data_IF_174887178642
#
_entry.id   IF_174887178642
#
_cell.length_a   1.000
_cell.length_b   1.000
_cell.length_c   1.000
_cell.angle_alpha   90.00
_cell.angle_beta   90.00
_cell.angle_gamma   90.00
#
_symmetry.space_group_name_H-M   'P 1'
#
loop_
_entity.id
_entity.type
_entity.pdbx_description
1 polymer ?
#
# COMPACT_ATOMS: atom_id res chain seq x y z
N UNK A 1 5.61 -6.08 -16.91
CA UNK A 1 4.88 -5.48 -15.81
C UNK A 1 5.89 -3.89 -15.56
N UNK A 2 4.95 -2.91 -16.28
CA UNK A 2 5.56 -1.05 -15.27
C UNK A 2 5.99 -1.24 -14.42
N UNK A 3 5.50 -1.34 -13.79
CA UNK A 3 6.03 -1.71 -11.86
C UNK A 3 7.41 -2.48 -11.53
N UNK A 4 7.45 -3.54 -12.17
CA UNK A 4 8.76 -4.27 -11.74
C UNK A 4 9.97 -3.61 -12.87
N UNK A 5 9.76 -3.08 -14.20
CA UNK A 5 11.04 -2.50 -14.74
C UNK A 5 10.73 -0.56 -13.83
N UNK A 6 10.30 -0.55 -13.24
CA UNK A 6 10.31 1.11 -12.87
C UNK A 6 11.29 0.55 -11.73
N UNK A 7 10.82 -0.45 -10.56
CA UNK A 7 11.46 -0.82 -9.75
C UNK A 7 12.99 -1.02 -9.90
N UNK A 8 13.04 -1.99 -10.25
CA UNK A 8 14.32 -2.57 -11.07
C UNK A 8 15.36 -1.13 -11.32
N UNK A 9 15.08 -0.18 -11.93
CA UNK A 9 15.65 0.87 -12.38
C UNK A 9 16.11 1.44 -11.16
N UNK A 10 15.11 1.64 -10.45
CA UNK A 10 14.96 2.68 -8.94
C UNK A 10 16.06 2.11 -7.96
N UNK A 11 15.94 0.73 -7.84
CA UNK A 11 16.99 -0.10 -6.83
C UNK A 11 17.92 0.20 -7.16
N UNK A 12 18.24 0.65 -8.25
CA UNK A 12 19.92 0.63 -8.21
C UNK A 12 20.44 2.36 -8.00
N UNK A 13 19.71 2.80 -7.49
CA UNK A 13 20.02 4.50 -7.17
C UNK A 13 19.23 4.38 -5.85
N UNK A 14 18.60 3.81 -4.96
CA UNK A 14 17.75 3.33 -3.63
C UNK A 14 17.75 1.82 -3.41
N UNK A 15 17.49 1.89 -1.94
CA UNK A 15 17.59 0.82 -1.41
C UNK A 15 15.67 0.85 -1.53
N UNK A 16 15.10 0.20 -2.53
CA UNK A 16 13.55 -0.21 -2.28
C UNK A 16 12.68 -1.75 -2.23
N UNK A 17 14.09 -2.86 -2.32
CA UNK A 17 13.96 -3.96 -2.55
C UNK A 17 15.19 -4.69 -2.32
N UNK A 18 15.16 -6.09 -1.40
CA UNK A 18 16.29 -6.93 -1.61
C UNK A 18 15.84 -7.95 -2.67
N UNK A 19 15.22 -7.77 -3.36
CA UNK A 19 14.66 -8.94 -4.37
C UNK A 19 15.72 -8.57 -5.74
N UNK A 20 16.67 -9.06 -5.96
CA UNK A 20 17.23 -9.25 -7.28
C UNK A 20 17.14 -9.74 -8.61
N UNK A 21 15.75 -10.07 -8.61
CA UNK A 21 15.12 -10.98 -10.35
C UNK A 21 13.59 -10.16 -9.62
N UNK A 22 13.52 -9.76 -11.25
CA UNK A 22 11.54 -9.89 -11.20
C UNK A 22 10.81 -10.55 -10.99
N UNK A 23 11.10 -11.89 -10.78
CA UNK A 23 10.49 -12.99 -10.35
C UNK A 23 10.49 -12.76 -9.11
N UNK A 24 11.64 -12.87 -8.39
CA UNK A 24 11.55 -12.45 -6.85
C UNK A 24 10.61 -11.33 -6.06
N UNK A 25 10.98 -10.36 -6.71
CA UNK A 25 10.16 -8.97 -6.54
C UNK A 25 8.79 -9.39 -6.93
N UNK A 26 8.09 -9.91 -7.95
CA UNK A 26 6.83 -10.38 -8.42
C UNK A 26 6.39 -11.46 -6.88
N UNK A 27 7.31 -12.35 -6.70
CA UNK A 27 6.73 -13.10 -5.78
C UNK A 27 6.59 -12.39 -4.08
N UNK A 28 7.43 -11.67 -4.01
CA UNK A 28 7.28 -11.15 -2.74
C UNK A 28 6.77 -9.60 -2.67
N UNK A 29 6.62 -8.79 -3.47
CA UNK A 29 6.09 -7.89 -3.41
C UNK A 29 4.31 -7.71 -4.47
N UNK A 30 4.07 -8.65 -5.37
CA UNK A 30 3.31 -8.19 -6.46
C UNK A 30 1.73 -9.56 -5.11
N UNK A 31 2.75 -10.39 -5.38
CA UNK A 31 1.56 -11.77 -5.19
C UNK A 31 0.80 -12.11 -4.03
N UNK A 32 1.54 -11.50 -3.03
CA UNK A 32 0.66 -11.23 -1.62
C UNK A 32 -0.25 -10.26 -1.83
N UNK A 33 -0.46 -9.44 -2.25
CA UNK A 33 -1.39 -8.47 -2.97
C UNK A 33 -2.57 -8.26 -3.73
N UNK A 34 -2.26 -9.68 -4.51
CA UNK A 34 -3.56 -10.19 -5.56
C UNK A 34 -4.61 -10.91 -4.28
N UNK A 35 -6.05 -10.25 -4.74
CA UNK A 35 -7.10 -10.91 -4.01
C UNK A 35 -7.56 -9.95 -2.88
N UNK A 36 -6.71 -8.61 -2.44
CA UNK A 36 -7.28 -8.07 -1.33
C UNK A 36 -7.93 -6.77 -2.14
N UNK A 37 -7.39 -6.20 -3.41
CA UNK A 37 -8.37 -5.59 -3.97
C UNK A 37 -10.04 -5.53 -3.62
N UNK A 38 -10.20 -7.03 -3.56
CA UNK A 38 -11.88 -7.13 -3.09
C UNK A 38 -12.52 -6.51 -1.70
N UNK A 39 -11.30 -6.37 -0.56
CA UNK A 39 -11.82 -5.82 0.45
C UNK A 39 -11.65 -4.34 0.89
N UNK A 40 -11.44 -3.40 -0.87
CA UNK A 40 -11.03 -1.94 -0.58
C UNK A 40 -12.45 -1.37 -0.84
N UNK A 41 -12.64 -0.41 -0.79
CA UNK A 41 -14.03 0.39 -0.36
C UNK A 41 -13.55 2.20 -0.46
N UNK A 42 -14.54 2.87 -1.49
CA UNK A 42 -14.56 4.45 -1.20
C UNK A 42 -12.86 4.74 -1.35
N UNK A 43 -12.35 5.68 -0.58
CA UNK A 43 -10.98 6.22 -0.43
C UNK A 43 -10.36 5.20 0.22
N UNK A 44 -9.06 4.99 -0.40
CA UNK A 44 -7.92 4.19 0.10
C UNK A 44 -6.51 4.85 0.46
N UNK A 45 -6.16 4.71 1.69
CA UNK A 45 -4.86 5.48 2.01
C UNK A 45 -3.95 4.34 2.31
N UNK A 46 -2.74 3.96 1.85
CA UNK A 46 -1.53 3.73 1.77
C UNK A 46 -0.65 3.85 2.85
N UNK A 47 -0.03 3.81 4.05
CA UNK A 47 0.62 4.19 4.73
C UNK A 47 1.87 3.52 4.82
N UNK A 48 3.03 4.57 4.77
CA UNK A 48 4.44 4.46 4.57
C UNK A 48 4.71 3.49 3.47
N UNK A 49 3.85 4.22 1.77
CA UNK A 49 4.00 2.80 0.94
C UNK A 49 5.21 2.44 0.28
N UNK A 50 6.59 3.27 0.69
CA UNK A 50 8.02 2.66 0.31
C UNK A 50 7.92 2.41 -1.00
N UNK A 51 8.19 0.95 -1.41
CA UNK A 51 8.52 0.50 -2.52
C UNK A 51 7.37 0.64 -3.59
N UNK A 52 6.36 0.70 -3.49
CA UNK A 52 4.88 0.79 -4.20
C UNK A 52 3.70 -0.35 -3.92
N UNK A 53 4.07 -1.19 -2.51
CA UNK A 53 3.37 -2.58 -2.34
C UNK A 53 3.27 -2.39 -1.06
N UNK A 54 1.66 -2.32 -0.53
CA UNK A 54 0.24 -2.82 -1.40
C UNK A 54 -0.02 -1.51 -2.46
N UNK A 55 0.57 -0.39 -2.28
CA UNK A 55 -0.45 0.73 -2.96
C UNK A 55 -0.57 0.94 -4.67
N UNK A 56 0.55 0.72 -4.90
CA UNK A 56 0.89 0.83 -6.30
C UNK A 56 0.11 -0.23 -7.35
N UNK A 57 -0.07 -1.46 -6.91
CA UNK A 57 -0.39 -2.87 -7.16
C UNK A 57 -2.24 -2.96 -6.96
N UNK A 58 -2.35 -2.03 -5.56
CA UNK A 58 -3.80 -1.89 -5.62
C UNK A 58 -4.74 -1.29 -6.54
N UNK A 59 -3.74 0.66 -6.61
CA UNK A 59 -4.01 0.98 -7.95
C UNK A 59 -4.65 0.62 -9.07
N UNK A 60 -3.49 -0.38 -9.69
CA UNK A 60 -3.55 -0.98 -10.49
C UNK A 60 -5.18 -1.97 -10.48
N UNK A 61 -5.10 -2.43 -9.40
CA UNK A 61 -6.02 -3.63 -9.73
C UNK A 61 -7.54 -2.73 -9.72
N UNK A 62 -7.65 -1.72 -9.33
CA UNK A 62 -8.76 -0.74 -9.18
C UNK A 62 -8.68 0.44 -9.16
N UNK A 63 -8.35 0.59 -11.14
CA UNK A 63 -8.97 2.18 -11.42
C UNK A 63 -9.73 2.93 -10.99
N UNK A 64 -11.01 2.32 -10.05
CA UNK A 64 -12.02 2.64 -10.09
C UNK A 64 -11.97 3.34 -8.37
N UNK A 65 -11.02 3.25 -7.73
CA UNK A 65 -11.14 3.98 -6.55
C UNK A 65 -9.43 4.89 -6.48
N UNK A 66 -9.65 6.09 -5.75
CA UNK A 66 -9.01 6.77 -5.49
C UNK A 66 -8.14 6.34 -4.29
N UNK A 67 -6.90 6.64 -4.54
CA UNK A 67 -5.60 6.02 -3.84
C UNK A 67 -4.62 7.17 -3.39
N UNK A 68 -4.63 7.05 -2.41
CA UNK A 68 -3.59 8.22 -1.99
C UNK A 68 -2.13 7.78 -0.98
N UNK A 69 -1.28 7.71 -1.74
CA UNK A 69 -0.23 6.66 -0.93
C UNK A 69 0.97 7.85 0.08
N UNK A 70 1.15 7.59 1.36
CA UNK A 70 1.72 8.43 2.17
C UNK A 70 3.36 7.81 2.38
N UNK A 71 4.30 8.52 2.06
CA UNK A 71 5.60 8.09 1.93
C UNK A 71 6.71 9.41 2.81
N UNK A 72 7.14 9.35 3.32
CA UNK A 72 7.42 10.97 4.15
C UNK A 72 8.85 10.90 3.62
N UNK A 73 9.39 9.90 3.19
CA UNK A 73 11.12 10.06 2.54
C UNK A 73 11.40 10.10 1.08
N UNK A 74 12.05 11.29 0.65
CA UNK A 74 12.02 12.07 -0.16
C UNK A 74 12.19 11.36 -1.36
N UNK A 75 13.28 10.63 -1.13
CA UNK A 75 13.56 9.68 -2.62
C UNK A 75 12.37 8.61 -2.99
N UNK A 76 11.97 7.80 -1.74
CA UNK A 76 10.82 7.21 -1.96
C UNK A 76 9.35 7.39 -2.63
N UNK A 77 9.14 8.65 -1.96
CA UNK A 77 8.35 9.77 -2.76
C UNK A 77 8.41 9.84 -4.19
N UNK A 78 9.73 10.47 -4.49
CA UNK A 78 9.80 11.02 -5.74
C UNK A 78 10.13 9.13 -6.83
N UNK A 79 10.41 8.20 -6.24
CA UNK A 79 10.08 6.95 -6.84
C UNK A 79 8.40 6.72 -7.23
N UNK A 80 7.66 6.52 -6.08
CA UNK A 80 6.57 6.55 -6.17
C UNK A 80 5.66 7.32 -7.10
N UNK A 81 6.12 8.55 -7.36
CA UNK A 81 5.06 9.75 -8.39
C UNK A 81 5.94 9.16 -9.91
N UNK A 82 6.98 8.68 -10.21
CA UNK A 82 7.75 8.57 -11.52
C UNK A 82 6.90 7.09 -11.78
N UNK A 83 6.54 5.68 -10.55
CA UNK A 83 6.10 4.48 -10.66
C UNK A 83 4.45 5.21 -11.65
N UNK A 84 4.01 6.05 -10.89
CA UNK A 84 2.17 6.17 -10.86
C UNK A 84 2.52 6.48 -12.31
N UNK A 85 3.38 7.88 -12.55
CA UNK A 85 3.35 8.13 -13.63
C UNK A 85 3.61 7.13 -15.32
N UNK A 86 4.70 6.50 -15.07
CA UNK A 86 5.08 5.08 -16.02
C UNK A 86 3.37 3.86 -15.86
N UNK A 87 3.47 4.03 -14.49
CA UNK A 87 2.10 3.06 -15.09
C UNK A 87 0.74 3.53 -15.36
N UNK A 88 0.70 4.78 -15.74
CA UNK A 88 -0.60 5.45 -16.37
C UNK A 88 -1.80 5.54 -14.96
N UNK A 89 -1.43 5.55 -14.06
CA UNK A 89 -2.39 5.46 -12.86
C UNK A 89 -3.28 6.79 -12.85
N UNK A 90 -4.07 7.11 -13.30
CA UNK A 90 -4.87 8.33 -13.10
C UNK A 90 -5.82 8.81 -11.81
N UNK A 91 -5.64 7.59 -10.72
CA UNK A 91 -6.34 7.49 -9.56
C UNK A 91 -5.15 7.74 -8.13
N UNK A 92 -4.43 7.85 -8.77
CA UNK A 92 -3.01 7.79 -7.79
C UNK A 92 -2.40 9.20 -7.12
N UNK A 93 -2.93 9.60 -5.85
CA UNK A 93 -2.10 10.89 -5.25
C UNK A 93 -0.69 10.17 -4.51
N UNK A 94 0.17 10.72 -4.55
CA UNK A 94 1.20 10.71 -3.55
C UNK A 94 1.76 12.21 -2.72
N UNK A 95 1.37 11.41 -1.80
CA UNK A 95 1.65 12.53 -0.28
C UNK A 95 3.18 12.51 0.33
N UNK A 96 4.17 13.62 0.26
CA UNK A 96 5.29 13.31 1.17
C UNK A 96 4.82 13.99 2.60
N UNK A 97 4.57 12.63 3.26
CA UNK A 97 3.97 12.93 4.46
C UNK A 97 3.82 11.88 4.94
N UNK A 98 3.79 12.05 6.52
CA UNK A 98 3.57 11.07 7.76
C UNK A 98 2.25 10.32 7.72
N UNK A 99 1.70 9.57 8.79
CA UNK A 99 0.00 9.17 8.65
C UNK A 99 -0.64 10.30 9.86
N UNK A 100 0.67 10.68 10.70
CA UNK A 100 0.51 11.29 11.74
C UNK A 100 0.10 13.30 11.64
N UNK A 101 0.58 13.74 10.12
CA UNK A 101 1.01 15.21 9.53
C UNK A 101 -0.18 14.62 8.65
N UNK A 102 -1.07 13.82 8.11
CA UNK A 102 -1.99 14.23 7.03
C UNK A 102 -3.46 14.42 7.47
N UNK A 103 -3.60 15.33 6.56
CA UNK A 103 -5.15 16.23 6.83
C UNK A 103 -5.89 16.68 5.59
N UNK A 104 -5.78 14.99 4.98
CA UNK A 104 -6.68 15.33 3.31
C UNK A 104 -7.68 14.51 3.68
N UNK A 105 -8.25 14.12 2.71
CA UNK A 105 -9.74 13.28 2.55
C UNK A 105 -9.65 11.93 3.69
N UNK A 106 -10.33 11.60 4.48
CA UNK A 106 -10.24 10.61 5.46
C UNK A 106 -10.70 9.21 4.11
N UNK A 107 -10.17 8.15 4.72
CA UNK A 107 -10.16 7.00 3.62
C UNK A 107 -11.11 6.02 4.51
N UNK A 108 -12.11 5.16 3.73
CA UNK A 108 -12.73 4.18 4.14
C UNK A 108 -11.95 2.80 4.15
N UNK A 109 -10.49 2.60 3.41
CA UNK A 109 -9.66 1.72 3.65
C UNK A 109 -8.15 1.91 4.30
N UNK A 110 -7.63 2.20 5.28
CA UNK A 110 -6.26 2.59 4.91
C UNK A 110 -5.08 0.93 4.90
N UNK A 111 -4.27 1.04 3.93
CA UNK A 111 -3.39 -0.19 4.14
C UNK A 111 -2.22 0.12 4.33
N UNK A 112 -1.58 -0.83 4.99
CA UNK A 112 -0.37 -0.98 5.35
C UNK A 112 0.49 -2.22 5.50
N UNK A 113 2.31 -2.05 5.22
CA UNK A 113 2.77 -3.17 5.35
C UNK A 113 4.39 -2.88 5.59
N UNK A 114 5.26 -3.61 7.11
CA UNK A 114 6.28 -3.34 7.16
C UNK A 114 6.11 -2.09 7.93
N UNK A 115 5.24 -1.23 8.67
CA UNK A 115 5.13 0.01 8.75
C UNK A 115 5.75 0.19 10.49
N UNK A 116 5.51 -0.53 10.64
CA UNK A 116 5.93 -0.53 12.86
C UNK A 116 4.94 -0.21 13.59
N UNK A 117 3.46 0.35 13.15
CA UNK A 117 2.56 0.95 13.72
C UNK A 117 1.08 -0.11 13.94
N UNK A 118 0.65 0.16 15.00
CA UNK A 118 -0.47 -0.23 15.71
C UNK A 118 -1.80 0.44 14.22
N UNK A 119 -2.75 -0.46 14.25
CA UNK A 119 -3.90 -0.61 13.42
C UNK A 119 -4.65 0.81 14.38
N UNK A 120 -4.26 0.80 15.34
CA UNK A 120 -5.59 1.99 16.34
C UNK A 120 -4.95 3.37 15.78
N UNK A 121 -3.38 3.47 15.20
CA UNK A 121 -2.80 4.38 15.30
C UNK A 121 -2.91 5.37 13.85
N UNK A 122 -4.04 4.47 12.93
CA UNK A 122 -4.41 4.84 11.77
C UNK A 122 -5.67 5.56 11.91
N UNK A 123 -6.75 5.58 13.01
CA UNK A 123 -8.38 5.77 13.24
C UNK A 123 -7.98 6.99 12.76
N UNK A 124 -7.49 7.99 13.06
CA UNK A 124 -7.32 9.62 12.75
C UNK A 124 -7.71 10.03 10.91
N UNK A 125 -7.06 9.11 10.10
CA UNK A 125 -7.13 9.00 8.99
C UNK A 125 -8.47 8.07 8.50
N UNK A 126 -9.24 7.27 8.97
CA UNK A 126 -10.48 6.50 8.65
C UNK A 126 -11.57 7.17 9.19
N UNK A 127 -12.48 7.14 7.84
CA UNK A 127 -13.71 7.02 8.37
C UNK A 127 -14.60 6.54 8.95
N UNK A 128 -15.51 6.60 9.42
CA UNK A 128 -16.42 6.28 10.81
C UNK A 128 -16.72 4.67 10.31
N UNK A 129 -16.51 3.71 10.73
CA UNK A 129 -16.82 2.04 10.17
C UNK A 129 -15.14 2.17 9.33
N UNK A 130 -14.39 2.50 9.17
CA UNK A 130 -13.49 2.30 8.14
C UNK A 130 -12.68 1.17 8.56
N UNK A 131 -11.54 0.66 7.79
CA UNK A 131 -10.87 -0.51 8.25
C UNK A 131 -8.98 -0.37 7.52
N UNK A 132 -8.71 -1.12 8.36
CA UNK A 132 -6.91 -1.52 8.31
C UNK A 132 -6.69 -2.42 7.51
N UNK A 133 -6.20 -2.69 6.53
CA UNK A 133 -5.35 -3.91 5.86
C UNK A 133 -3.97 -4.08 5.89
N UNK A 134 -3.61 -5.03 6.70
CA UNK A 134 -2.29 -4.95 7.28
C UNK A 134 -1.71 -6.01 6.29
N UNK A 135 -0.61 -5.75 5.61
CA UNK A 135 0.06 -7.16 4.70
C UNK A 135 1.42 -7.31 5.72
N UNK A 136 1.30 -8.30 6.04
CA UNK A 136 2.44 -9.65 7.12
C UNK A 136 2.07 -8.63 8.59
N UNK A 137 3.46 -9.56 9.29
CA UNK A 137 3.55 -8.68 10.58
C UNK A 137 2.64 -9.68 11.44
N UNK A 138 3.02 -9.64 12.75
CA UNK A 138 2.81 -10.34 13.69
C UNK A 138 1.22 -10.23 14.14
N UNK A 139 0.29 -11.14 14.49
CA UNK A 139 -0.79 -11.28 14.35
C UNK A 139 -1.71 -10.09 14.94
N UNK A 140 -2.83 -9.55 14.51
CA UNK A 140 -3.24 -8.05 15.27
C UNK A 140 -4.72 -8.90 16.10
N UNK A 141 -4.82 -8.39 17.50
CA UNK A 141 -5.71 -8.75 18.15
C UNK A 141 -7.36 -8.37 17.70
N UNK A 142 -8.30 -8.97 17.74
CA UNK A 142 -9.57 -8.65 17.38
C UNK A 142 -9.03 -8.32 15.92
N UNK A 143 -8.23 -8.46 14.84
CA UNK A 143 -8.44 -8.76 13.41
C UNK A 143 -9.04 -10.14 12.72
N UNK A 144 -9.71 -9.91 11.72
CA UNK A 144 -10.06 -10.90 10.91
C UNK A 144 -9.00 -11.26 9.71
N UNK A 145 -8.32 -12.58 9.52
CA UNK A 145 -7.36 -12.98 8.67
C UNK A 145 -8.10 -13.69 7.39
N UNK A 146 -7.88 -12.47 5.86
CA UNK A 146 -8.38 -12.84 4.49
C UNK A 146 -7.34 -13.59 4.14
N UNK A 147 -7.71 -14.89 3.91
CA UNK A 147 -7.20 -15.86 2.60
C UNK A 147 -7.19 -15.30 1.17
N UNK A 148 -5.66 -14.79 1.23
CA UNK A 148 -5.55 -13.95 -0.51
C UNK A 148 -5.27 -15.77 -1.69
N UNK A 149 -5.85 -15.37 -2.94
CA UNK A 149 -5.72 -15.84 -3.73
C UNK A 149 -4.25 -16.76 -4.67
N UNK A 150 -3.10 -16.24 -3.82
CA UNK A 150 -1.97 -16.29 -3.89
C UNK A 150 -1.89 -17.02 -2.46
N UNK A 151 -2.18 -17.30 -1.50
CA UNK A 151 -2.02 -18.46 -0.10
C UNK A 151 -1.79 -17.44 0.65
N UNK A 152 -1.61 -16.24 0.44
CA UNK A 152 -1.02 -15.12 1.54
C UNK A 152 -2.12 -15.06 1.82
N UNK A 153 -1.93 -14.03 4.05
CA UNK A 153 -2.87 -13.63 4.17
C UNK A 153 -2.96 -12.01 4.44
N UNK A 154 -4.02 -11.33 4.64
CA UNK A 154 -4.21 -10.18 5.59
C UNK A 154 -5.14 -9.61 6.16
N UNK A 155 -4.35 -9.30 7.24
CA UNK A 155 -4.94 -8.89 8.42
C UNK A 155 -5.91 -7.62 8.21
N UNK A 156 -7.53 -7.81 8.43
CA UNK A 156 -7.86 -6.63 8.33
C UNK A 156 -8.96 -6.18 9.83
N UNK A 157 -8.72 -4.63 10.42
CA UNK A 157 -9.35 -4.73 11.50
C UNK A 157 -10.11 -3.43 11.15
N UNK A 158 -11.09 -3.66 11.68
CA UNK A 158 -12.38 -2.58 11.13
C UNK A 158 -12.95 -1.96 12.66
N UNK A 159 -12.79 -0.50 12.29
CA UNK A 159 -13.46 0.30 13.93
C UNK A 159 -14.80 1.00 13.82
N UNK A 160 -15.42 1.19 14.80
CA UNK A 160 -16.95 1.28 14.75
C UNK A 160 -16.41 2.71 15.51
#
# INVERSE_FOLDING_TARGET
MRYLGCLARWSRKINLTGAETDEAAFTTLVRPVLGAELWLSGTVIDVGSGNGSPGLILATLRPDLPLVLLEPRAKRWAFLREAAREMGLQNVTVVRERSEGYHGKLANTATMRAVGLAPEALRRILEPGGCVLVFGGPPIEGAEVLRLEGGSGVQRRCFT
#
